data_IF_770952729233
#
_entry.id   IF_770952729233
#
_cell.length_a   1.000
_cell.length_b   1.000
_cell.length_c   1.000
_cell.angle_alpha   90.00
_cell.angle_beta   90.00
_cell.angle_gamma   90.00
#
_symmetry.space_group_name_H-M   'P 1'
#
loop_
_entity.id
_entity.type
_entity.pdbx_description
1 polymer ?
#
# COMPACT_ATOMS: atom_id res chain seq x y z
N UNK A 1 2.81 -5.72 -25.49
CA UNK A 1 3.60 -6.70 -25.67
C UNK A 1 4.79 -5.18 -25.56
N UNK A 2 5.29 -5.38 -23.79
CA UNK A 2 6.48 -4.36 -24.30
C UNK A 2 8.09 -5.39 -23.34
N UNK A 3 8.52 -5.12 -24.53
CA UNK A 3 10.33 -5.59 -23.69
C UNK A 3 10.83 -4.76 -23.29
N UNK A 4 11.65 -4.69 -22.30
CA UNK A 4 13.16 -3.95 -21.76
C UNK A 4 13.92 -4.77 -21.72
N UNK A 5 15.37 -3.65 -22.12
CA UNK A 5 16.61 -3.91 -20.83
C UNK A 5 16.22 -3.20 -19.48
N UNK A 6 16.60 -3.87 -18.40
CA UNK A 6 16.26 -3.62 -16.96
C UNK A 6 17.03 -2.24 -16.88
N UNK A 7 17.54 -1.58 -17.08
CA UNK A 7 17.82 -0.23 -17.21
C UNK A 7 17.43 0.72 -18.20
N UNK A 8 16.77 0.30 -18.93
CA UNK A 8 15.84 0.98 -20.04
C UNK A 8 14.06 1.06 -19.74
N UNK A 9 14.01 0.37 -18.62
CA UNK A 9 12.41 -0.19 -18.47
C UNK A 9 11.80 1.64 -17.41
N UNK A 10 10.61 1.83 -17.76
CA UNK A 10 9.71 3.41 -17.44
C UNK A 10 10.27 3.48 -16.47
N UNK A 11 11.23 4.58 -15.51
CA UNK A 11 11.42 4.91 -14.66
C UNK A 11 9.69 4.97 -13.57
N UNK A 12 8.84 5.15 -13.85
CA UNK A 12 7.70 4.97 -12.99
C UNK A 12 7.46 3.88 -12.24
N UNK A 13 8.01 2.56 -12.58
CA UNK A 13 7.75 1.28 -12.66
C UNK A 13 8.42 0.96 -11.46
N UNK A 14 9.69 2.00 -11.29
CA UNK A 14 10.27 1.72 -9.77
C UNK A 14 11.44 0.46 -9.59
N UNK A 15 11.34 -0.44 -11.25
CA UNK A 15 11.94 -1.51 -11.14
C UNK A 15 13.00 -1.85 -11.92
N UNK A 16 13.90 -1.08 -11.45
CA UNK A 16 15.43 -1.39 -12.30
C UNK A 16 16.43 -1.72 -10.87
N UNK A 17 16.43 -1.22 -9.72
CA UNK A 17 17.49 -1.29 -8.77
C UNK A 17 17.54 -2.25 -8.05
N UNK A 18 17.74 -3.63 -8.42
CA UNK A 18 17.31 -4.54 -7.66
C UNK A 18 18.26 -5.73 -8.23
N UNK A 19 19.40 -6.54 -7.65
CA UNK A 19 19.93 -7.37 -8.40
C UNK A 19 19.14 -8.84 -8.59
N UNK A 20 17.56 -9.06 -8.21
CA UNK A 20 17.12 -9.77 -8.56
C UNK A 20 16.10 -10.06 -9.46
N UNK A 21 16.09 -8.28 -9.95
CA UNK A 21 15.91 -8.09 -11.30
C UNK A 21 15.96 -8.68 -12.48
N UNK A 22 15.35 -9.77 -13.49
CA UNK A 22 16.59 -10.05 -14.67
C UNK A 22 16.99 -9.26 -15.91
N UNK A 23 17.90 -9.25 -16.31
CA UNK A 23 18.21 -8.40 -17.53
C UNK A 23 17.33 -8.04 -18.38
N UNK A 24 16.21 -8.66 -18.88
CA UNK A 24 15.93 -8.35 -19.55
C UNK A 24 13.97 -8.48 -18.65
N UNK A 25 13.36 -7.42 -18.80
CA UNK A 25 11.85 -7.31 -18.30
C UNK A 25 10.60 -7.45 -19.31
N UNK A 26 9.75 -8.34 -19.61
CA UNK A 26 9.04 -8.06 -20.26
C UNK A 26 6.82 -8.06 -19.82
N UNK A 27 6.39 -7.57 -20.06
CA UNK A 27 5.15 -7.73 -19.40
C UNK A 27 4.78 -7.44 -20.51
N UNK A 28 2.88 -7.48 -20.75
CA UNK A 28 2.26 -7.54 -21.27
C UNK A 28 0.93 -6.78 -21.00
N UNK A 29 0.32 -6.20 -21.80
CA UNK A 29 -1.21 -5.56 -21.56
C UNK A 29 -2.09 -6.69 -20.92
N UNK A 30 -3.29 -6.15 -20.05
CA UNK A 30 -4.04 -7.11 -19.85
C UNK A 30 -4.82 -7.65 -20.98
N UNK A 31 -5.40 -9.07 -20.04
CA UNK A 31 -5.78 -10.07 -20.99
C UNK A 31 -4.84 -11.20 -21.82
N UNK A 32 -3.50 -10.68 -22.02
CA UNK A 32 -2.57 -11.45 -22.44
C UNK A 32 -1.43 -11.81 -21.68
N UNK A 33 -0.46 -13.25 -21.69
CA UNK A 33 0.23 -13.83 -20.86
C UNK A 33 1.32 -13.94 -21.92
N UNK A 34 2.37 -14.38 -21.29
CA UNK A 34 3.49 -14.49 -21.57
C UNK A 34 3.99 -15.66 -21.06
N UNK A 35 4.04 -16.50 -22.25
CA UNK A 35 4.77 -17.96 -21.51
C UNK A 35 6.05 -18.90 -22.05
N UNK A 36 6.89 -19.46 -21.81
CA UNK A 36 8.15 -19.52 -22.02
C UNK A 36 7.50 -20.44 -23.39
N UNK A 37 6.99 -21.54 -23.73
CA UNK A 37 6.65 -22.45 -25.08
C UNK A 37 4.88 -22.56 -24.78
N UNK A 38 4.22 -23.58 -25.67
CA UNK A 38 2.92 -23.29 -26.38
C UNK A 38 2.59 -24.68 -25.20
N UNK A 39 3.53 -25.74 -24.57
CA UNK A 39 3.11 -26.53 -23.75
C UNK A 39 2.63 -26.02 -22.16
N UNK A 40 3.03 -25.05 -22.21
CA UNK A 40 2.70 -24.03 -20.78
C UNK A 40 1.62 -23.36 -21.10
N UNK A 41 1.24 -22.96 -22.07
CA UNK A 41 -0.27 -22.73 -22.15
C UNK A 41 -1.36 -23.83 -21.90
N UNK A 42 -0.82 -24.88 -22.47
CA UNK A 42 -1.85 -26.09 -22.22
C UNK A 42 -2.07 -26.53 -21.07
N UNK A 43 -0.86 -26.79 -19.94
CA UNK A 43 -0.85 -26.22 -18.06
C UNK A 43 -1.39 -25.23 -17.64
N UNK A 44 -1.83 -24.25 -18.29
CA UNK A 44 -2.53 -22.97 -17.67
C UNK A 44 -3.61 -22.90 -17.08
N UNK A 45 -4.42 -23.13 -16.27
CA UNK A 45 -5.80 -23.67 -15.93
C UNK A 45 -6.32 -22.61 -15.40
N UNK A 46 -5.86 -21.60 -15.28
CA UNK A 46 -6.53 -20.08 -14.40
C UNK A 46 -7.30 -19.31 -15.55
N UNK A 47 -8.10 -19.08 -15.22
CA UNK A 47 -9.09 -18.34 -15.75
C UNK A 47 -8.75 -16.51 -15.21
N UNK A 48 -8.05 -16.25 -14.33
CA UNK A 48 -7.52 -14.66 -14.23
C UNK A 48 -5.97 -14.81 -14.00
N UNK A 49 -5.73 -13.31 -14.03
CA UNK A 49 -4.27 -13.17 -13.81
C UNK A 49 -3.91 -11.89 -13.42
N UNK A 50 -2.61 -11.77 -12.92
CA UNK A 50 -2.38 -10.24 -12.53
C UNK A 50 -0.57 -9.94 -12.62
N UNK A 51 -0.36 -8.84 -12.23
CA UNK A 51 1.07 -8.71 -12.38
C UNK A 51 1.55 -7.80 -13.70
N UNK A 52 0.26 -7.28 -14.15
CA UNK A 52 0.71 -6.50 -15.47
C UNK A 52 0.74 -4.83 -14.98
N UNK A 53 0.86 -3.64 -15.50
CA UNK A 53 1.77 -2.36 -15.26
C UNK A 53 0.20 -2.29 -14.11
N UNK A 54 0.66 -0.94 -12.97
CA UNK A 54 0.11 -1.17 -11.82
C UNK A 54 -0.94 0.16 -12.25
N UNK A 55 -0.74 1.18 -13.29
CA UNK A 55 -1.62 1.95 -13.89
C UNK A 55 -2.42 1.64 -14.48
N UNK A 56 -2.93 0.23 -14.73
CA UNK A 56 -4.22 -0.78 -15.15
C UNK A 56 -5.33 -0.23 -13.84
N UNK A 57 -6.05 -0.24 -14.68
CA UNK A 57 -7.82 0.17 -13.36
C UNK A 57 -7.80 -1.13 -12.94
N UNK A 58 -7.84 -2.58 -13.72
CA UNK A 58 -7.49 -3.80 -13.54
C UNK A 58 -7.10 -4.53 -12.56
N UNK A 59 -5.62 -3.64 -12.43
CA UNK A 59 -4.43 -3.92 -11.16
C UNK A 59 -4.56 -3.30 -10.21
N UNK A 60 -5.62 -2.13 -10.10
CA UNK A 60 -5.76 -1.76 -8.72
C UNK A 60 -6.90 -2.45 -7.52
N UNK A 61 -5.95 -2.36 -6.57
CA UNK A 61 -6.49 -3.19 -5.76
C UNK A 61 -7.89 -2.22 -4.69
N UNK A 62 -8.64 -2.47 -3.91
CA UNK A 62 -9.51 -1.72 -3.01
C UNK A 62 -8.74 -1.19 -2.15
N UNK A 63 -9.37 -0.49 -1.24
CA UNK A 63 -8.92 0.42 -0.40
C UNK A 63 -9.89 0.61 0.53
N UNK A 64 -10.55 -0.15 2.25
CA UNK A 64 -11.49 0.39 2.77
C UNK A 64 -10.76 0.49 4.14
N UNK A 65 -11.00 1.39 4.73
CA UNK A 65 -10.69 1.97 6.27
C UNK A 65 -11.85 2.90 7.24
N UNK A 66 -11.92 1.94 7.75
CA UNK A 66 -12.98 2.37 8.69
C UNK A 66 -12.63 2.84 10.38
N UNK A 67 -12.86 3.90 11.34
CA UNK A 67 -12.37 3.66 12.56
C UNK A 67 -12.42 5.27 13.27
N UNK A 68 -12.31 5.50 13.98
CA UNK A 68 -12.60 6.53 14.45
C UNK A 68 -11.08 8.11 14.72
N UNK A 69 -9.95 7.20 13.76
CA UNK A 69 -9.13 8.20 13.37
C UNK A 69 -9.30 8.82 11.80
N UNK A 70 -10.04 7.92 10.78
CA UNK A 70 -10.56 7.99 9.51
C UNK A 70 -11.38 9.44 9.67
N UNK A 71 -11.19 10.44 8.85
CA UNK A 71 -12.79 11.08 8.39
C UNK A 71 -13.76 10.27 8.16
N UNK A 72 -15.13 10.47 8.31
CA UNK A 72 -16.30 10.09 7.96
C UNK A 72 -16.73 10.13 6.68
N UNK A 73 -16.85 9.63 5.70
CA UNK A 73 -16.94 9.55 4.83
C UNK A 73 -18.87 10.17 4.25
N UNK A 74 -19.20 10.66 5.04
CA UNK A 74 -20.91 11.02 5.34
C UNK A 74 -21.31 11.14 3.61
N UNK A 75 -21.82 10.44 3.20
CA UNK A 75 -22.51 10.54 1.31
C UNK A 75 -21.43 9.82 1.00
N UNK A 76 -20.61 8.90 1.23
CA UNK A 76 -20.28 7.90 0.06
C UNK A 76 -19.17 8.32 -0.30
N UNK A 77 -18.12 9.22 -0.37
CA UNK A 77 -17.27 10.10 -1.13
C UNK A 77 -15.91 9.10 -1.50
N UNK A 78 -16.01 8.61 -2.49
CA UNK A 78 -14.94 8.23 -3.80
C UNK A 78 -13.93 8.85 -3.33
N UNK A 79 -13.03 8.79 -2.84
CA UNK A 79 -11.28 9.10 -2.46
C UNK A 79 -10.81 8.69 -3.82
N UNK A 80 -9.83 9.89 -4.18
CA UNK A 80 -8.87 9.39 -5.32
C UNK A 80 -7.98 8.60 -4.93
N UNK A 81 -7.30 7.83 -6.16
CA UNK A 81 -6.77 6.68 -5.95
C UNK A 81 -5.41 7.21 -4.90
N UNK A 82 -5.61 6.37 -3.76
CA UNK A 82 -4.16 6.25 -3.10
C UNK A 82 -3.14 5.14 -4.04
N UNK A 83 -1.77 5.20 -3.41
CA UNK A 83 -0.49 4.87 -3.60
C UNK A 83 -0.56 3.62 -2.39
N UNK A 84 -0.36 2.48 -2.53
CA UNK A 84 0.09 1.16 -1.54
C UNK A 84 0.94 1.52 -0.77
N UNK A 85 2.37 2.05 -0.81
CA UNK A 85 3.24 2.95 -0.96
C UNK A 85 3.01 3.88 0.60
N UNK A 86 1.93 4.82 0.17
CA UNK A 86 1.20 5.90 1.42
C UNK A 86 0.74 5.07 2.63
N UNK A 87 0.23 3.71 2.59
CA UNK A 87 -0.70 2.89 3.66
C UNK A 87 0.89 2.62 5.13
N UNK A 88 2.02 2.90 4.66
CA UNK A 88 2.92 2.20 6.08
C UNK A 88 3.35 3.74 6.43
N UNK A 89 3.59 5.27 6.16
CA UNK A 89 3.54 6.63 7.11
C UNK A 89 1.79 6.85 7.29
N UNK A 90 0.85 6.09 6.63
CA UNK A 90 -0.61 6.42 7.23
C UNK A 90 -0.67 5.83 8.84
N UNK A 91 -0.21 4.64 8.58
CA UNK A 91 -0.36 3.43 9.53
C UNK A 91 0.47 4.19 10.84
N UNK A 92 1.88 4.38 10.38
CA UNK A 92 3.03 4.74 11.68
C UNK A 92 2.06 6.29 12.30
N UNK A 93 1.03 7.86 11.70
CA UNK A 93 0.69 8.58 11.90
C UNK A 93 -0.73 7.51 12.90
N UNK A 94 -1.61 7.20 12.24
CA UNK A 94 -2.85 6.66 13.12
C UNK A 94 -2.19 5.59 14.88
N UNK A 95 -0.62 5.25 14.68
CA UNK A 95 -0.26 4.89 15.87
C UNK A 95 0.49 5.23 16.42
N UNK A 96 0.57 6.78 16.42
CA UNK A 96 1.60 7.96 17.24
C UNK A 96 2.56 7.21 17.30
N UNK A 97 2.89 6.90 15.85
CA UNK A 97 4.43 6.51 15.56
C UNK A 97 5.68 7.34 15.08
N UNK A 98 5.99 8.36 16.38
CA UNK A 98 6.32 9.62 15.90
C UNK A 98 8.01 9.70 14.87
N UNK A 99 8.48 8.03 14.63
CA UNK A 99 9.70 8.41 13.98
C UNK A 99 9.08 6.96 12.84
N UNK A 100 8.77 7.02 11.44
CA UNK A 100 8.51 6.00 10.73
C UNK A 100 10.27 5.94 10.55
N UNK A 101 10.09 4.17 10.07
CA UNK A 101 11.57 3.89 9.39
C UNK A 101 11.44 4.49 7.76
N UNK A 102 12.97 4.58 7.27
CA UNK A 102 12.81 5.24 6.24
C UNK A 102 11.89 4.36 4.87
N UNK A 103 11.34 5.07 4.10
CA UNK A 103 10.27 4.73 3.05
C UNK A 103 10.32 5.68 2.10
N UNK A 104 9.11 5.00 0.50
CA UNK A 104 9.25 5.73 -0.55
C UNK A 104 7.73 6.25 -0.30
N UNK A 105 6.71 5.95 0.42
CA UNK A 105 5.41 6.67 0.76
C UNK A 105 5.41 8.12 1.75
N UNK A 106 4.29 9.21 1.28
CA UNK A 106 4.23 10.07 1.71
C UNK A 106 3.16 10.30 1.94
N UNK A 107 3.32 10.64 3.34
CA UNK A 107 1.97 11.51 4.25
C UNK A 107 1.37 12.17 3.52
N UNK A 108 1.74 13.29 3.06
CA UNK A 108 1.06 13.94 2.46
C UNK A 108 0.13 14.18 1.53
N UNK A 109 0.42 13.28 0.82
CA UNK A 109 -0.95 12.14 -0.39
C UNK A 109 -1.89 11.65 -0.04
N UNK A 110 -2.11 11.24 1.61
CA UNK A 110 -2.81 10.42 2.37
C UNK A 110 -3.44 11.03 3.78
N UNK A 111 -2.75 11.99 4.02
CA UNK A 111 -3.13 13.05 5.06
C UNK A 111 -4.91 13.51 5.46
N UNK A 112 -4.81 13.81 4.59
CA UNK A 112 -6.65 14.12 3.98
C UNK A 112 -7.35 13.37 4.22
N UNK A 113 -7.01 11.81 4.48
CA UNK A 113 -8.36 10.73 5.16
C UNK A 113 -8.44 10.73 6.55
N UNK A 114 -7.33 11.75 7.43
CA UNK A 114 -7.39 11.45 8.93
C UNK A 114 -7.88 12.91 9.28
N UNK A 115 -8.80 12.37 10.68
CA UNK A 115 -9.38 13.65 11.08
C UNK A 115 -8.29 14.18 11.44
N UNK A 116 -8.70 16.29 11.74
CA UNK A 116 -7.60 17.38 11.48
C UNK A 116 -6.80 16.76 12.24
N UNK A 117 -5.49 16.89 12.83
CA UNK A 117 -4.35 16.82 13.71
C UNK A 117 -5.17 17.48 15.16
N UNK A 118 -5.50 17.10 16.00
CA UNK A 118 -5.47 16.52 17.45
C UNK A 118 -4.81 16.09 17.41
N UNK A 119 -3.68 16.12 17.48
CA UNK A 119 -2.72 15.84 18.21
C UNK A 119 -2.90 15.69 19.38
N UNK A 120 -3.26 14.87 19.97
CA UNK A 120 -4.16 15.46 21.51
C UNK A 120 -3.51 15.26 22.84
N UNK A 121 -2.04 15.84 22.39
CA UNK A 121 -0.62 16.83 23.32
C UNK A 121 -0.86 17.90 22.92
N UNK A 122 -1.37 18.66 24.03
CA UNK A 122 -1.30 19.93 23.92
C UNK A 122 0.53 20.31 23.72
N UNK A 123 0.80 19.58 24.93
CA UNK A 123 2.36 20.27 25.14
C UNK A 123 3.63 18.92 24.80
N UNK A 124 4.94 18.90 24.77
CA UNK A 124 5.90 17.98 25.26
C UNK A 124 6.11 17.24 26.48
N UNK A 125 5.43 18.27 27.66
CA UNK A 125 5.17 17.72 28.80
C UNK A 125 4.35 16.84 29.50
N UNK A 126 3.44 16.95 28.53
CA UNK A 126 2.45 15.87 29.02
C UNK A 126 2.68 14.33 28.54
N UNK A 127 4.26 14.03 28.02
CA UNK A 127 4.54 12.86 27.65
C UNK A 127 5.53 11.81 28.58
N UNK A 128 6.07 12.91 29.85
CA UNK A 128 7.03 12.53 30.53
C UNK A 128 6.18 12.38 31.81
N UNK A 129 5.15 12.64 32.18
CA UNK A 129 3.94 12.33 33.36
C UNK A 129 3.71 10.72 33.06
N UNK A 130 3.52 9.90 34.48
CA UNK A 130 3.17 9.03 34.28
C UNK A 130 1.39 8.88 34.11
N UNK A 131 0.93 9.64 33.68
CA UNK A 131 -0.62 9.76 33.76
C UNK A 131 -0.83 9.83 31.98
N UNK A 132 0.13 10.45 31.54
CA UNK A 132 0.59 11.08 29.92
C UNK A 132 0.60 9.55 29.38
N UNK A 133 1.75 8.67 29.54
CA UNK A 133 1.78 7.29 29.24
C UNK A 133 0.50 6.46 28.94
N UNK A 134 0.05 6.39 30.27
CA UNK A 134 -0.99 5.64 30.44
C UNK A 134 -2.55 5.91 29.66
N UNK A 135 -2.27 7.36 29.18
CA UNK A 135 -3.42 7.72 28.31
C UNK A 135 -3.08 7.52 27.07
N UNK A 136 -1.61 7.92 26.91
CA UNK A 136 -1.45 7.35 25.27
C UNK A 136 -1.36 5.98 25.11
N UNK A 137 -1.09 4.97 26.30
CA UNK A 137 -1.65 3.58 25.64
C UNK A 137 -2.64 3.20 25.30
N UNK A 138 -4.19 3.92 26.61
CA UNK A 138 -5.22 3.66 26.42
C UNK A 138 -5.70 4.00 25.16
N UNK A 139 -5.30 5.26 24.41
CA UNK A 139 -5.75 6.12 23.37
C UNK A 139 -5.29 5.35 21.95
N UNK A 140 -4.06 4.48 22.31
CA UNK A 140 -3.84 4.21 21.31
C UNK A 140 -4.48 2.53 21.42
N UNK A 141 -4.74 1.99 22.16
CA UNK A 141 -5.46 0.62 22.32
C UNK A 141 -7.40 0.86 22.03
N UNK A 142 -7.56 2.32 22.60
CA UNK A 142 -9.13 2.47 21.59
C UNK A 142 -8.75 2.74 20.48
N UNK A 143 -7.80 3.55 19.50
CA UNK A 143 -7.71 3.50 18.15
C UNK A 143 -7.21 2.57 17.28
N UNK A 144 -6.52 1.45 17.60
CA UNK A 144 -6.43 0.01 17.47
C UNK A 144 -7.83 -0.50 17.11
N UNK A 145 -8.41 -1.12 18.41
CA UNK A 145 -9.37 -1.88 18.44
C UNK A 145 -10.66 -1.62 17.86
N UNK A 146 -10.85 -0.57 17.05
CA UNK A 146 -11.66 -0.56 15.93
C UNK A 146 -11.61 0.24 14.94
N UNK A 147 -10.00 0.23 14.33
CA UNK A 147 -9.37 0.16 13.31
C UNK A 147 -9.33 -0.42 12.33
N UNK A 148 -10.24 -1.03 11.20
CA UNK A 148 -9.97 -1.81 9.97
C UNK A 148 -9.82 -1.26 8.48
N UNK A 149 -8.77 -2.03 8.21
CA UNK A 149 -7.86 -1.69 7.03
C UNK A 149 -7.83 -2.71 6.08
N UNK A 150 -8.76 -3.09 4.87
CA UNK A 150 -8.85 -4.34 3.92
C UNK A 150 -8.41 -3.95 2.75
N UNK A 151 -7.14 -4.79 2.60
CA UNK A 151 -6.49 -4.77 1.63
C UNK A 151 -6.62 -6.30 1.02
N UNK A 152 -7.00 -6.59 -0.43
CA UNK A 152 -6.99 -7.79 -1.00
C UNK A 152 -6.05 -7.73 -2.13
N UNK A 153 -4.71 -7.82 -1.63
CA UNK A 153 -3.56 -8.19 -2.55
C UNK A 153 -3.88 -9.70 -3.94
N UNK A 154 -4.12 -9.34 -5.27
CA UNK A 154 -4.06 -10.70 -5.78
C UNK A 154 -2.84 -10.78 -6.51
N UNK A 155 -1.44 -10.94 -5.65
CA UNK A 155 -0.40 -11.50 -6.15
C UNK A 155 -0.04 -13.23 -5.41
N UNK A 156 -0.23 -13.58 -6.35
CA UNK A 156 -0.34 -15.36 -6.26
C UNK A 156 1.46 -15.04 -6.60
N UNK A 157 2.44 -14.88 -5.80
CA UNK A 157 3.77 -15.14 -6.62
C UNK A 157 4.37 -16.47 -5.81
N UNK A 158 3.93 -17.27 -6.60
CA UNK A 158 4.30 -18.77 -5.98
C UNK A 158 6.13 -18.90 -6.67
N UNK A 159 6.48 -18.88 -5.75
CA UNK A 159 7.86 -18.98 -5.97
C UNK A 159 8.24 -20.78 -5.67
N UNK A 160 7.49 -21.60 -6.11
CA UNK A 160 8.27 -22.79 -5.99
C UNK A 160 10.05 -23.19 -5.57
N UNK A 161 10.41 -23.32 -4.30
CA UNK A 161 11.41 -23.75 -4.46
C UNK A 161 12.63 -24.64 -5.40
#
# INVERSE_FOLDING_TARGET
MNVFLKNNIPARLHYSENRRISPIVVYSEPGWMIVKSQESVASYTKHGDHGYDPDYDEMAPFFLAMGPGFRSTSGGRTINSIRLIDIYPLMCTLLDLTKPAPNNGSLSRVIHLLHGHNVYFSSFLDMFTVGGCFNMLHNIVHRIHDMHMYFINTISLSISE
#
